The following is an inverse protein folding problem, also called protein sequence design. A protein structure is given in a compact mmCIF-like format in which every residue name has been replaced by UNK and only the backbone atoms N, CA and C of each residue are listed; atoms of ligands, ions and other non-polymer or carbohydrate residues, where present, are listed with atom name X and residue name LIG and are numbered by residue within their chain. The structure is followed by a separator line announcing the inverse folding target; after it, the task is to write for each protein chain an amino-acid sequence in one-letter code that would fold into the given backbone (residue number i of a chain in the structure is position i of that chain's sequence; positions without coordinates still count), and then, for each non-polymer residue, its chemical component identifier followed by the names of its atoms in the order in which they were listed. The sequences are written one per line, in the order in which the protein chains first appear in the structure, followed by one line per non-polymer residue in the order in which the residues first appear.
data_IF_238118205225
#
_entry.id   IF_238118205225
#
_cell.length_a   1.000
_cell.length_b   1.000
_cell.length_c   1.000
_cell.angle_alpha   90.00
_cell.angle_beta   90.00
_cell.angle_gamma   90.00
#
_symmetry.space_group_name_H-M   'P 1'
#
loop_
_entity.id
_entity.type
_entity.pdbx_description
1 polymer ?
#
# COMPACT_ATOMS: atom_id res chain seq x y z
N UNK A 1 11.06 -30.83 64.48
CA UNK A 1 10.65 -30.56 63.35
C UNK A 1 11.16 -29.92 62.55
N UNK A 2 11.64 -30.20 61.12
CA UNK A 2 12.42 -29.62 60.82
C UNK A 2 12.24 -29.33 59.39
N UNK A 3 12.05 -28.02 59.24
CA UNK A 3 10.98 -27.85 57.97
C UNK A 3 12.17 -27.39 56.89
N UNK A 4 12.25 -27.68 55.39
CA UNK A 4 13.16 -27.68 54.62
C UNK A 4 13.41 -25.83 54.40
N UNK A 5 14.03 -25.33 54.67
CA UNK A 5 14.02 -23.75 53.96
C UNK A 5 14.13 -23.55 52.38
N UNK A 6 13.15 -22.96 52.21
CA UNK A 6 13.28 -23.03 50.47
C UNK A 6 13.59 -21.87 50.02
N UNK A 7 15.12 -22.53 49.56
CA UNK A 7 16.18 -22.06 48.79
C UNK A 7 15.81 -20.83 47.19
N UNK A 8 15.06 -19.44 47.04
CA UNK A 8 15.21 -19.13 46.41
C UNK A 8 16.40 -18.96 45.52
N UNK A 9 16.18 -19.54 44.04
CA UNK A 9 17.41 -19.58 43.55
C UNK A 9 17.23 -18.50 42.81
N UNK A 10 18.53 -17.21 42.55
CA UNK A 10 18.43 -16.07 41.95
C UNK A 10 19.16 -16.58 41.23
N UNK A 11 18.75 -15.80 39.53
CA UNK A 11 19.10 -15.84 38.55
C UNK A 11 20.93 -15.79 38.45
N UNK A 12 21.17 -16.10 37.41
CA UNK A 12 23.13 -15.50 37.34
C UNK A 12 22.88 -14.66 36.52
N UNK A 13 24.27 -13.75 37.00
CA UNK A 13 24.30 -12.58 35.23
C UNK A 13 25.27 -13.53 34.12
N UNK A 14 25.56 -14.63 33.70
CA UNK A 14 25.37 -15.72 32.94
C UNK A 14 24.29 -16.09 32.24
N UNK A 15 22.96 -16.39 32.74
CA UNK A 15 21.72 -16.73 31.91
C UNK A 15 21.71 -14.95 31.31
N UNK A 16 21.65 -14.35 32.15
CA UNK A 16 21.25 -12.95 31.12
C UNK A 16 22.03 -12.44 30.05
N UNK A 17 23.19 -13.07 30.04
CA UNK A 17 23.84 -12.36 29.02
C UNK A 17 23.81 -13.39 27.83
N UNK A 18 23.51 -15.15 28.24
CA UNK A 18 23.21 -15.70 27.02
C UNK A 18 22.10 -15.23 26.28
N UNK A 19 20.50 -14.75 27.29
CA UNK A 19 19.35 -14.35 26.89
C UNK A 19 19.62 -12.78 25.76
N UNK A 20 20.70 -12.21 26.28
CA UNK A 20 20.77 -10.97 25.52
C UNK A 20 21.67 -11.48 24.15
N UNK A 21 22.61 -12.09 24.15
CA UNK A 21 23.23 -12.50 23.58
C UNK A 21 22.10 -13.31 21.93
N UNK A 22 21.13 -14.38 22.59
CA UNK A 22 20.16 -14.75 21.39
C UNK A 22 19.34 -13.89 21.06
N UNK A 23 19.07 -13.02 21.90
CA UNK A 23 17.84 -12.00 21.53
C UNK A 23 18.59 -10.73 20.11
N UNK A 24 19.83 -10.08 20.50
CA UNK A 24 20.43 -9.78 19.55
C UNK A 24 20.80 -10.50 18.37
N UNK A 25 21.08 -11.77 18.28
CA UNK A 25 21.29 -12.65 16.95
C UNK A 25 19.96 -12.94 16.41
N UNK A 26 18.57 -13.35 16.95
CA UNK A 26 17.12 -12.94 16.66
C UNK A 26 17.00 -11.79 15.72
N UNK A 27 17.34 -10.35 16.42
CA UNK A 27 16.72 -8.82 15.91
C UNK A 27 17.83 -9.06 14.56
N UNK A 28 19.38 -9.38 14.71
CA UNK A 28 20.29 -9.54 13.20
C UNK A 28 19.56 -10.28 11.95
N UNK A 29 19.26 -11.29 12.40
CA UNK A 29 18.40 -12.27 11.02
C UNK A 29 17.05 -11.04 10.95
N UNK A 30 16.35 -10.97 11.77
CA UNK A 30 15.34 -10.15 11.51
C UNK A 30 15.68 -8.99 10.49
N UNK A 31 16.38 -8.59 10.68
CA UNK A 31 16.47 -7.55 10.14
C UNK A 31 16.95 -7.42 8.55
N UNK A 32 17.78 -8.21 8.45
CA UNK A 32 18.33 -8.32 6.78
C UNK A 32 17.59 -8.93 6.24
N UNK A 33 16.63 -10.09 6.32
CA UNK A 33 15.31 -10.54 6.02
C UNK A 33 14.50 -9.48 5.15
N UNK A 34 14.40 -8.17 5.60
CA UNK A 34 13.23 -7.35 5.23
C UNK A 34 13.40 -6.55 4.59
N UNK A 35 14.55 -6.23 3.70
CA UNK A 35 15.23 -5.21 2.76
C UNK A 35 14.97 -5.86 1.29
N UNK A 36 15.24 -7.15 1.20
CA UNK A 36 14.36 -7.52 -0.11
C UNK A 36 13.13 -7.73 -0.31
N UNK A 37 12.38 -7.86 0.93
CA UNK A 37 10.68 -7.92 0.66
C UNK A 37 10.32 -6.38 0.31
N UNK A 38 10.80 -5.41 0.68
CA UNK A 38 10.54 -4.18 0.70
C UNK A 38 10.46 -3.87 -1.36
N UNK A 39 11.37 -4.10 -1.89
CA UNK A 39 12.11 -3.80 -3.16
C UNK A 39 10.46 -4.74 -4.03
N UNK A 40 10.34 -5.57 -4.11
CA UNK A 40 9.45 -6.83 -4.70
C UNK A 40 8.17 -6.60 -3.91
N UNK A 41 7.66 -5.45 -2.99
CA UNK A 41 6.24 -5.05 -2.60
C UNK A 41 6.35 -3.83 -3.46
N UNK A 42 7.15 -3.15 -3.47
CA UNK A 42 7.13 -1.61 -4.71
C UNK A 42 6.22 -1.79 -5.79
N UNK A 43 6.83 -3.21 -6.64
CA UNK A 43 6.67 -3.56 -8.06
C UNK A 43 5.21 -4.25 -8.06
N UNK A 44 5.25 -4.61 -6.80
CA UNK A 44 3.79 -5.36 -6.43
C UNK A 44 2.46 -4.50 -6.45
N UNK A 45 2.79 -3.17 -6.09
CA UNK A 45 2.33 -1.98 -5.60
C UNK A 45 1.80 -1.27 -7.16
N UNK A 46 2.76 -1.32 -7.27
CA UNK A 46 2.87 -0.29 -8.87
C UNK A 46 2.00 -1.42 -9.39
N UNK A 47 1.84 -2.67 -10.05
CA UNK A 47 1.25 -3.33 -10.68
C UNK A 47 -0.37 -3.19 -10.44
N UNK A 48 -0.36 -3.41 -8.67
CA UNK A 48 -1.74 -3.53 -8.54
C UNK A 48 -2.53 -1.55 -8.59
N UNK A 49 -1.51 -1.02 -8.76
CA UNK A 49 -2.27 0.50 -8.59
C UNK A 49 -2.63 0.74 -10.41
N UNK A 50 -1.83 0.75 -11.56
CA UNK A 50 -2.21 0.05 -12.51
C UNK A 50 -3.05 -0.54 -13.20
N UNK A 51 -3.58 -1.79 -12.33
CA UNK A 51 -4.61 -2.50 -12.34
C UNK A 51 -5.51 -2.01 -12.07
N UNK A 52 -5.86 -1.02 -10.91
CA UNK A 52 -7.03 -0.40 -10.17
C UNK A 52 -7.47 0.70 -11.70
N UNK A 53 -6.28 1.49 -12.13
CA UNK A 53 -6.70 2.96 -12.48
C UNK A 53 -7.33 1.90 -14.26
N UNK A 54 -6.76 0.66 -14.76
CA UNK A 54 -7.37 0.03 -15.57
C UNK A 54 -8.76 -0.51 -15.87
N UNK A 55 -8.91 -1.18 -14.69
CA UNK A 55 -10.47 -1.32 -13.90
C UNK A 55 -11.41 -0.22 -14.34
N UNK A 56 -10.76 1.25 -13.41
CA UNK A 56 -11.62 2.33 -13.64
C UNK A 56 -11.78 2.73 -14.79
N UNK A 57 -10.71 2.78 -15.79
CA UNK A 57 -10.80 2.97 -17.34
C UNK A 57 -11.96 2.44 -18.25
N UNK A 58 -12.08 0.69 -17.38
CA UNK A 58 -12.82 0.10 -18.29
C UNK A 58 -14.22 0.50 -18.02
N UNK A 59 -14.60 0.44 -16.61
CA UNK A 59 -15.67 1.36 -16.31
C UNK A 59 -16.12 2.21 -16.58
N UNK A 60 -15.69 3.34 -16.70
CA UNK A 60 -15.68 4.81 -17.43
C UNK A 60 -15.60 4.39 -19.39
N UNK A 61 -15.27 3.49 -19.56
CA UNK A 61 -15.76 2.82 -21.34
C UNK A 61 -16.98 1.98 -21.26
N UNK A 62 -17.60 1.43 -20.11
CA UNK A 62 -18.66 0.86 -20.48
C UNK A 62 -20.04 1.39 -20.03
N UNK A 63 -19.78 3.07 -19.39
CA UNK A 63 -20.39 4.23 -19.14
C UNK A 63 -20.58 4.85 -20.48
N UNK A 64 -19.32 5.84 -20.93
CA UNK A 64 -19.64 6.25 -22.15
C UNK A 64 -19.20 6.28 -22.86
N UNK A 65 -18.95 4.85 -22.84
CA UNK A 65 -18.54 4.07 -24.31
C UNK A 65 -17.62 4.27 -25.27
N UNK A 66 -16.07 5.49 -24.93
CA UNK A 66 -14.68 5.23 -24.97
C UNK A 66 -13.93 6.36 -23.81
N UNK A 67 -12.97 5.98 -23.80
CA UNK A 67 -12.02 6.09 -23.02
C UNK A 67 -11.71 8.37 -22.42
N UNK A 68 -11.47 8.63 -21.61
CA UNK A 68 -11.39 10.24 -21.10
C UNK A 68 -10.51 10.72 -22.38
N UNK A 69 -10.94 11.56 -22.72
CA UNK A 69 -10.05 12.14 -24.12
C UNK A 69 -8.94 13.40 -23.30
N UNK A 70 -7.75 13.19 -23.99
CA UNK A 70 -6.71 14.23 -23.45
C UNK A 70 -6.25 14.87 -24.39
N UNK A 71 -5.96 16.17 -24.32
CA UNK A 71 -4.62 16.94 -25.45
C UNK A 71 -3.31 16.11 -25.38
N UNK A 72 -3.02 15.76 -26.50
CA UNK A 72 -1.16 15.53 -26.19
C UNK A 72 -1.10 16.63 -26.40
N UNK A 73 -1.10 17.83 -26.76
CA UNK A 73 -0.05 19.34 -26.34
C UNK A 73 -0.10 19.58 -24.85
N UNK A 74 -0.80 19.02 -24.00
CA UNK A 74 -1.32 19.67 -23.19
C UNK A 74 -0.39 19.25 -21.77
N UNK A 75 -0.10 19.67 -20.33
CA UNK A 75 1.29 18.97 -19.56
C UNK A 75 0.86 17.93 -19.19
N UNK A 76 1.95 16.92 -18.72
CA UNK A 76 1.50 15.97 -17.64
C UNK A 76 0.54 16.34 -16.45
N UNK A 77 1.02 17.74 -15.66
CA UNK A 77 -0.19 17.62 -15.01
C UNK A 77 -1.31 17.30 -14.98
N UNK A 78 -1.82 18.50 -16.10
CA UNK A 78 -3.07 18.49 -16.62
C UNK A 78 -4.15 16.85 -17.21
N UNK A 79 -3.07 16.58 -17.93
CA UNK A 79 -3.40 15.30 -18.28
C UNK A 79 -3.71 14.14 -16.85
N UNK A 80 -2.97 14.63 -15.59
CA UNK A 80 -3.50 13.50 -14.87
C UNK A 80 -4.36 14.15 -14.18
N UNK A 81 -5.03 15.36 -13.60
CA UNK A 81 -5.77 16.26 -13.50
C UNK A 81 -7.52 15.88 -14.70
N UNK A 82 -7.40 15.70 -15.71
CA UNK A 82 -8.33 14.96 -16.55
C UNK A 82 -8.81 13.69 -15.97
N UNK A 83 -7.68 12.92 -16.06
CA UNK A 83 -7.44 11.31 -16.17
C UNK A 83 -8.62 11.32 -14.63
N UNK A 84 -7.97 11.87 -13.46
CA UNK A 84 -8.59 11.70 -11.91
C UNK A 84 -10.15 12.29 -12.40
N UNK A 85 -10.41 13.15 -12.81
CA UNK A 85 -11.90 14.07 -12.27
C UNK A 85 -12.79 12.82 -13.48
N UNK A 86 -12.13 12.29 -14.56
CA UNK A 86 -13.55 11.45 -15.54
C UNK A 86 -13.61 10.49 -14.72
N UNK A 87 -12.56 9.42 -13.78
CA UNK A 87 -12.32 8.85 -13.33
C UNK A 87 -13.17 8.79 -11.94
N UNK A 88 -13.33 9.79 -11.10
CA UNK A 88 -14.17 10.25 -9.92
C UNK A 88 -15.33 10.67 -10.34
N UNK A 89 -15.95 10.34 -12.16
CA UNK A 89 -17.39 10.67 -12.11
C UNK A 89 -17.46 12.43 -12.15
N UNK A 90 -16.97 12.93 -12.47
CA UNK A 90 -17.20 14.68 -12.72
C UNK A 90 -16.48 15.06 -14.07
N UNK A 91 -16.11 14.43 -14.99
CA UNK A 91 -15.95 14.66 -16.33
C UNK A 91 -16.33 12.89 -17.24
N UNK A 92 -17.59 13.39 -18.66
CA UNK A 92 -17.37 12.74 -19.48
C UNK A 92 -16.87 12.82 -20.74
N UNK A 93 -16.80 11.65 -21.41
CA UNK A 93 -16.24 10.83 -22.51
C UNK A 93 -16.09 12.43 -23.64
N UNK A 94 -16.34 13.57 -23.41
CA UNK A 94 -16.24 14.80 -24.14
C UNK A 94 -15.77 16.10 -23.71
N UNK A 95 -15.10 15.40 -22.18
CA UNK A 95 -14.29 16.52 -21.50
C UNK A 95 -14.99 17.63 -21.02
N UNK A 96 -16.66 17.37 -20.76
CA UNK A 96 -17.38 18.18 -20.02
C UNK A 96 -17.79 17.60 -19.10
N UNK A 97 -18.14 18.93 -18.08
CA UNK A 97 -19.18 18.63 -16.67
C UNK A 97 -19.75 17.95 -16.30
N UNK A 98 -20.09 16.19 -16.12
CA UNK A 98 -21.36 15.77 -15.74
C UNK A 98 -22.23 16.89 -14.56
N UNK A 99 -23.84 16.89 -15.15
CA UNK A 99 -24.45 17.41 -14.38
C UNK A 99 -24.97 17.43 -12.68
N UNK A 100 -24.52 17.94 -12.05
CA UNK A 100 -24.61 17.68 -10.59
C UNK A 100 -26.14 16.22 -9.98
N UNK A 101 -26.86 16.31 -11.23
CA UNK A 101 -27.67 15.37 -10.41
C UNK A 101 -27.49 14.29 -11.02
N UNK A 102 -26.79 14.08 -11.94
CA UNK A 102 -26.50 12.56 -12.26
C UNK A 102 -24.71 12.20 -12.37
N UNK A 103 -24.14 12.85 -11.11
CA UNK A 103 -22.83 12.11 -10.59
C UNK A 103 -23.10 11.52 -9.71
N UNK A 104 -22.68 10.31 -9.56
CA UNK A 104 -22.58 8.86 -8.17
C UNK A 104 -23.77 8.38 -8.52
N UNK A 105 -24.05 8.01 -9.77
CA UNK A 105 -25.49 7.52 -10.34
C UNK A 105 -24.83 5.69 -11.11
N UNK A 106 -23.42 5.97 -10.81
CA UNK A 106 -22.54 4.61 -11.75
C UNK A 106 -22.03 3.39 -10.46
#
# INVERSE_FOLDING_TARGET
MHQPENRSKGFTLMELMVVIIIIAILLGIIFTGAGFLFSAQEEKKAKSEIESISLALAQFKSEYGDYPITDEGSSAELRGKILFMSLSGWLDSDGDEVPRDERGKS
#
